data_IF_439403597701
#
_entry.id   IF_439403597701
#
_cell.length_a   1.000
_cell.length_b   1.000
_cell.length_c   1.000
_cell.angle_alpha   90.00
_cell.angle_beta   90.00
_cell.angle_gamma   90.00
#
_symmetry.space_group_name_H-M   'P 1'
#
loop_
_entity.id
_entity.type
_entity.pdbx_description
1 polymer ?
#
# COMPACT_ATOMS: atom_id res chain seq x y z
N UNK A 1 34.77 15.88 -9.26
CA UNK A 1 34.25 16.97 -10.48
C UNK A 1 33.04 17.48 -10.16
N UNK A 2 32.81 19.03 -11.49
CA UNK A 2 32.37 19.47 -11.20
C UNK A 2 31.36 20.03 -12.53
N UNK A 3 29.82 19.87 -12.53
CA UNK A 3 29.31 19.75 -13.83
C UNK A 3 29.24 21.17 -14.94
N UNK A 4 29.93 20.67 -15.90
CA UNK A 4 29.93 22.15 -17.00
C UNK A 4 29.35 21.71 -18.49
N UNK A 5 29.55 22.95 -19.15
CA UNK A 5 29.40 22.69 -20.69
C UNK A 5 30.42 23.30 -21.27
N UNK A 6 30.66 22.12 -22.28
CA UNK A 6 31.32 22.50 -23.35
C UNK A 6 30.53 22.79 -24.83
N UNK A 7 31.30 23.73 -25.68
CA UNK A 7 30.97 24.19 -26.98
C UNK A 7 31.73 23.26 -27.96
N UNK A 8 30.76 23.14 -28.50
CA UNK A 8 31.33 22.13 -29.99
C UNK A 8 31.37 22.74 -31.40
N UNK A 9 32.25 21.99 -32.32
CA UNK A 9 31.66 22.92 -33.34
C UNK A 9 30.32 22.62 -34.03
N UNK A 10 30.14 23.81 -34.58
CA UNK A 10 28.60 24.20 -35.30
C UNK A 10 27.58 24.83 -33.77
N UNK A 11 28.23 25.42 -32.40
CA UNK A 11 27.31 25.68 -31.66
C UNK A 11 26.52 24.44 -30.94
N UNK A 12 27.29 22.95 -31.03
CA UNK A 12 26.51 21.92 -30.26
C UNK A 12 26.82 22.21 -28.64
N UNK A 13 26.18 21.59 -27.79
CA UNK A 13 26.32 21.90 -26.30
C UNK A 13 26.78 20.56 -25.97
N UNK A 14 27.92 20.67 -25.35
CA UNK A 14 28.10 18.98 -24.48
C UNK A 14 28.26 18.94 -23.13
N UNK A 15 27.43 18.26 -22.12
CA UNK A 15 27.29 18.09 -20.75
C UNK A 15 28.66 17.20 -20.31
N UNK A 16 29.66 18.20 -19.20
CA UNK A 16 31.16 17.50 -19.02
C UNK A 16 30.88 17.53 -17.68
N UNK A 17 31.36 16.64 -16.82
CA UNK A 17 32.42 16.86 -15.94
C UNK A 17 33.71 17.75 -15.63
N UNK A 18 34.20 18.25 -14.99
CA UNK A 18 35.57 18.56 -15.00
C UNK A 18 36.25 18.90 -13.69
N UNK A 19 37.38 19.42 -13.36
CA UNK A 19 38.16 19.46 -12.45
C UNK A 19 37.47 20.81 -11.74
N UNK A 20 36.81 20.62 -10.47
CA UNK A 20 36.44 21.63 -9.57
C UNK A 20 37.61 22.78 -9.37
N UNK A 21 38.91 22.76 -9.39
CA UNK A 21 40.17 23.45 -9.24
C UNK A 21 40.10 24.09 -10.49
N UNK A 22 40.11 23.28 -11.34
CA UNK A 22 40.42 23.94 -12.61
C UNK A 22 38.89 24.90 -12.98
N UNK A 23 37.82 24.54 -12.38
CA UNK A 23 36.86 25.50 -13.02
C UNK A 23 36.95 26.85 -12.04
N UNK A 24 37.51 27.17 -11.05
CA UNK A 24 37.05 28.26 -10.19
C UNK A 24 38.76 29.04 -9.86
N UNK A 25 39.74 28.14 -10.28
CA UNK A 25 40.99 29.03 -10.21
C UNK A 25 42.00 28.64 -11.25
N UNK A 26 40.96 27.86 -12.89
CA UNK A 26 42.04 27.84 -13.60
C UNK A 26 43.67 26.97 -13.86
N UNK A 27 43.39 27.07 -15.45
CA UNK A 27 44.88 26.22 -15.60
C UNK A 27 46.04 26.46 -15.02
N UNK A 28 46.48 27.26 -13.56
CA UNK A 28 47.44 27.65 -12.85
C UNK A 28 47.56 26.43 -11.85
N UNK A 29 46.23 25.92 -11.52
CA UNK A 29 46.42 25.14 -10.64
C UNK A 29 45.88 23.53 -10.65
N UNK A 30 45.40 23.60 -11.78
CA UNK A 30 45.03 21.83 -12.22
C UNK A 30 44.64 22.00 -13.50
N UNK A 31 44.86 20.79 -14.39
CA UNK A 31 44.31 20.45 -15.64
C UNK A 31 43.04 20.51 -15.55
N UNK A 32 42.41 20.76 -16.68
CA UNK A 32 40.75 20.33 -17.11
C UNK A 32 40.42 19.31 -16.98
N UNK A 33 40.99 18.09 -16.85
CA UNK A 33 40.71 16.91 -16.83
C UNK A 33 38.93 16.72 -16.93
N UNK A 34 38.40 16.68 -18.10
CA UNK A 34 36.79 16.59 -18.25
C UNK A 34 36.93 14.95 -18.57
N UNK A 35 35.37 14.90 -18.86
CA UNK A 35 34.96 13.92 -19.38
C UNK A 35 33.19 13.86 -19.69
N UNK A 36 33.03 13.31 -20.64
CA UNK A 36 31.37 13.44 -20.94
C UNK A 36 30.72 12.73 -19.41
N UNK A 37 29.46 13.61 -19.22
CA UNK A 37 28.54 13.63 -18.60
C UNK A 37 28.10 11.99 -18.76
N UNK A 38 27.28 12.06 -19.51
CA UNK A 38 26.99 10.65 -20.17
C UNK A 38 27.88 9.57 -19.93
N UNK A 39 29.23 9.65 -20.37
CA UNK A 39 30.15 8.19 -20.05
C UNK A 39 30.09 8.22 -18.70
N UNK A 40 30.20 9.13 -18.13
CA UNK A 40 30.24 9.00 -16.70
C UNK A 40 29.72 8.46 -15.61
N UNK A 41 27.96 9.05 -15.85
CA UNK A 41 26.65 8.69 -15.60
C UNK A 41 26.12 7.19 -15.66
N UNK A 42 26.50 6.71 -17.12
CA UNK A 42 26.58 5.51 -17.58
C UNK A 42 26.97 4.67 -16.90
N UNK A 43 28.74 4.65 -17.14
CA UNK A 43 29.61 4.14 -16.26
C UNK A 43 28.89 3.76 -14.59
N UNK A 44 28.81 4.86 -13.90
CA UNK A 44 28.55 4.78 -12.99
C UNK A 44 26.82 3.78 -12.50
N UNK A 45 25.97 4.35 -13.35
CA UNK A 45 24.47 3.44 -13.58
C UNK A 45 25.44 1.84 -13.52
N UNK A 46 25.85 1.66 -14.40
CA UNK A 46 25.83 0.05 -14.31
C UNK A 46 27.04 -0.86 -13.47
N UNK A 47 27.94 -0.13 -13.34
CA UNK A 47 28.47 0.05 -11.75
C UNK A 47 27.36 -0.48 -10.39
N UNK A 48 26.95 0.58 -10.07
CA UNK A 48 25.42 0.24 -9.35
C UNK A 48 24.83 -0.83 -9.12
N UNK A 49 24.41 -1.11 -10.82
CA UNK A 49 24.10 -2.36 -11.47
C UNK A 49 24.57 -3.35 -10.53
N UNK A 50 25.76 -3.86 -10.93
CA UNK A 50 26.63 -4.67 -10.40
C UNK A 50 26.47 -5.16 -9.22
N UNK A 51 26.55 -3.98 -8.57
CA UNK A 51 26.92 -3.79 -7.29
C UNK A 51 25.52 -4.14 -6.62
N UNK A 52 24.29 -3.90 -6.90
CA UNK A 52 22.79 -4.14 -6.15
C UNK A 52 22.78 -5.32 -6.24
N UNK A 53 22.75 -5.98 -7.63
CA UNK A 53 22.73 -7.59 -8.10
C UNK A 53 23.89 -8.48 -7.64
N UNK A 54 24.36 -8.04 -6.50
CA UNK A 54 24.87 -9.21 -6.01
C UNK A 54 24.52 -9.66 -4.75
N UNK A 55 24.03 -10.85 -4.55
CA UNK A 55 22.93 -11.84 -3.97
C UNK A 55 22.97 -11.17 -2.65
N UNK A 56 24.44 -11.00 -1.89
CA UNK A 56 23.91 -10.15 -0.76
C UNK A 56 23.05 -9.09 -0.83
N UNK A 57 23.16 -8.39 -1.34
CA UNK A 57 21.96 -6.72 -1.63
C UNK A 57 21.06 -7.31 -1.86
N UNK A 58 20.45 -8.44 -2.73
CA UNK A 58 19.40 -9.09 -2.95
C UNK A 58 18.75 -9.57 -1.72
N UNK A 59 19.03 -10.57 -1.06
CA UNK A 59 18.50 -10.76 0.35
C UNK A 59 18.18 -10.02 1.16
N UNK A 60 19.04 -8.73 1.62
CA UNK A 60 18.60 -7.60 2.98
C UNK A 60 17.87 -7.21 1.91
N UNK A 61 17.50 -6.74 0.86
CA UNK A 61 16.52 -6.26 -0.04
C UNK A 61 14.79 -6.85 0.61
N UNK A 62 15.64 -7.63 0.46
CA UNK A 62 13.54 -8.59 0.29
C UNK A 62 13.79 -9.27 1.67
N UNK A 63 14.67 -9.30 2.46
CA UNK A 63 14.51 -9.20 4.04
C UNK A 63 13.62 -7.79 5.00
N UNK A 64 14.46 -6.82 4.47
CA UNK A 64 14.06 -5.47 4.92
C UNK A 64 12.23 -5.60 3.76
N UNK A 65 12.18 -5.93 3.00
CA UNK A 65 10.76 -5.51 2.43
C UNK A 65 9.79 -6.44 3.34
N UNK A 66 10.42 -7.63 3.38
CA UNK A 66 9.20 -8.34 4.27
C UNK A 66 8.98 -8.10 5.19
N UNK A 67 9.73 -7.54 6.18
CA UNK A 67 9.50 -6.97 7.76
C UNK A 67 8.73 -5.85 7.65
N UNK A 68 9.01 -5.02 7.24
CA UNK A 68 8.12 -3.55 6.66
C UNK A 68 6.75 -4.09 6.27
N UNK A 69 6.53 -5.10 5.57
CA UNK A 69 5.27 -5.87 5.14
C UNK A 69 4.72 -6.62 6.70
N UNK A 70 5.10 -7.22 7.53
CA UNK A 70 4.64 -8.07 8.38
C UNK A 70 4.11 -6.96 9.57
N UNK A 71 5.26 -5.83 9.68
CA UNK A 71 5.23 -4.98 10.67
C UNK A 71 3.89 -3.87 10.35
N UNK A 72 4.09 -3.54 9.15
CA UNK A 72 2.44 -2.88 8.67
C UNK A 72 1.05 -3.78 8.82
N UNK A 73 1.34 -5.26 8.61
CA UNK A 73 0.04 -6.36 8.28
C UNK A 73 -0.23 -6.38 9.65
N UNK A 74 0.68 -7.10 10.71
CA UNK A 74 0.38 -7.29 11.98
C UNK A 74 -0.74 -6.51 12.86
N UNK A 75 -0.43 -4.93 13.21
CA UNK A 75 -1.52 -4.12 13.49
C UNK A 75 -2.54 -4.45 13.18
N UNK A 76 -2.95 -4.34 11.41
CA UNK A 76 -4.24 -4.76 10.84
C UNK A 76 -4.98 -5.81 11.12
N UNK A 77 -4.45 -6.63 11.15
CA UNK A 77 -4.88 -8.08 11.68
C UNK A 77 -5.03 -8.22 13.12
N UNK A 78 -4.83 -7.53 14.31
CA UNK A 78 -4.66 -7.80 15.26
C UNK A 78 -6.09 -6.62 15.98
N UNK A 79 -6.25 -5.39 14.94
CA UNK A 79 -7.52 -4.83 14.96
C UNK A 79 -8.62 -5.63 14.41
N UNK A 80 -8.29 -5.98 13.00
CA UNK A 80 -9.52 -7.27 12.87
C UNK A 80 -9.83 -8.20 13.88
N UNK A 81 -9.34 -8.54 14.20
CA UNK A 81 -9.52 -9.52 15.38
C UNK A 81 -10.04 -9.34 16.40
N UNK A 82 -9.83 -8.12 17.16
CA UNK A 82 -10.45 -7.09 18.43
C UNK A 82 -12.20 -7.17 18.06
N UNK A 83 -12.04 -6.55 16.35
CA UNK A 83 -13.64 -6.05 16.06
C UNK A 83 -14.31 -7.55 15.80
N UNK A 84 -13.56 -8.19 15.56
CA UNK A 84 -14.60 -9.62 15.37
C UNK A 84 -14.75 -10.29 16.55
N UNK A 85 -13.93 -10.09 17.87
CA UNK A 85 -14.20 -10.66 19.31
C UNK A 85 -15.53 -9.22 19.68
N UNK A 86 -15.35 -8.07 19.54
CA UNK A 86 -16.00 -7.48 19.98
C UNK A 86 -18.09 -8.03 18.86
N UNK A 87 -17.95 -7.50 17.66
CA UNK A 87 -18.86 -7.98 16.93
C UNK A 87 -19.87 -9.51 17.38
N UNK A 88 -18.63 -10.22 17.92
CA UNK A 88 -19.13 -11.81 18.54
C UNK A 88 -20.48 -11.19 19.95
N UNK A 89 -19.27 -10.42 20.64
CA UNK A 89 -20.59 -10.24 22.17
C UNK A 89 -21.47 -9.51 21.82
N UNK A 90 -21.30 -8.20 20.67
CA UNK A 90 -22.60 -7.73 20.25
C UNK A 90 -23.72 -8.81 20.21
N UNK A 91 -23.44 -9.48 19.05
CA UNK A 91 -24.80 -10.54 18.71
C UNK A 91 -24.89 -11.12 20.14
N UNK A 92 -23.71 -12.04 20.89
CA UNK A 92 -24.24 -12.80 22.12
C UNK A 92 -25.59 -11.52 22.88
N UNK A 93 -25.26 -10.31 23.08
CA UNK A 93 -26.03 -9.46 24.01
C UNK A 93 -27.51 -9.21 23.10
N UNK A 94 -27.12 -9.11 21.76
CA UNK A 94 -28.80 -9.18 21.22
C UNK A 94 -29.52 -10.61 21.33
N UNK A 95 -28.67 -11.54 20.95
CA UNK A 95 -29.24 -12.57 20.93
C UNK A 95 -30.19 -12.80 22.67
N UNK A 96 -29.26 -12.49 23.52
CA UNK A 96 -29.63 -12.51 25.34
C UNK A 96 -31.09 -11.76 25.51
N UNK A 97 -30.75 -10.06 24.88
CA UNK A 97 -31.54 -9.40 24.87
C UNK A 97 -33.35 -9.55 24.09
N UNK A 98 -32.98 -10.36 23.15
CA UNK A 98 -34.16 -10.90 22.14
C UNK A 98 -34.66 -11.82 22.96
N UNK A 99 -33.95 -12.99 23.39
CA UNK A 99 -34.13 -14.15 24.29
C UNK A 99 -35.36 -13.73 25.64
N UNK A 100 -34.67 -12.55 26.14
CA UNK A 100 -35.27 -12.10 27.51
C UNK A 100 -36.93 -11.39 26.98
N UNK A 101 -36.63 -10.96 25.87
CA UNK A 101 -37.49 -9.98 25.32
C UNK A 101 -38.88 -11.00 25.24
N UNK A 102 -38.78 -12.52 24.81
CA UNK A 102 -39.67 -13.78 24.28
C UNK A 102 -40.19 -14.05 25.57
N UNK A 103 -39.44 -14.12 26.85
CA UNK A 103 -39.49 -14.53 27.78
C UNK A 103 -40.55 -14.23 28.80
N UNK A 104 -40.61 -12.61 28.49
CA UNK A 104 -41.77 -11.56 29.27
C UNK A 104 -43.14 -12.04 29.12
N UNK A 105 -43.62 -12.30 30.01
CA UNK A 105 -45.44 -12.53 29.85
C UNK A 105 -46.00 -11.44 28.58
N UNK A 106 -46.04 -10.57 28.87
CA UNK A 106 -46.77 -9.47 28.65
C UNK A 106 -46.30 -8.76 27.31
N UNK A 107 -45.07 -9.31 26.63
CA UNK A 107 -44.78 -8.89 25.65
C UNK A 107 -44.40 -10.18 24.89
N UNK A 108 -44.59 -11.10 24.59
CA UNK A 108 -44.95 -12.50 24.43
C UNK A 108 -45.83 -12.35 23.35
N UNK A 109 -46.72 -12.47 23.67
CA UNK A 109 -47.92 -12.49 23.03
C UNK A 109 -48.30 -10.81 22.35
N UNK A 110 -47.58 -9.97 21.66
CA UNK A 110 -47.56 -8.79 21.52
C UNK A 110 -46.46 -9.16 20.38
N UNK A 111 -45.07 -9.76 20.30
CA UNK A 111 -44.32 -10.34 19.56
C UNK A 111 -44.72 -11.84 18.63
N UNK A 112 -45.85 -12.41 19.55
CA UNK A 112 -45.72 -13.64 18.30
C UNK A 112 -46.83 -13.07 17.91
N UNK A 113 -47.53 -12.19 17.42
CA UNK A 113 -48.78 -11.58 16.62
C UNK A 113 -47.84 -11.12 15.47
N UNK A 114 -46.71 -9.92 15.71
CA UNK A 114 -45.98 -9.54 15.09
C UNK A 114 -45.40 -10.80 14.41
N UNK A 115 -44.87 -11.39 14.96
CA UNK A 115 -44.08 -12.74 13.88
C UNK A 115 -44.59 -13.59 13.23
N UNK A 116 -45.97 -13.60 13.14
CA UNK A 116 -46.67 -14.10 12.22
C UNK A 116 -47.18 -13.12 11.19
N UNK A 117 -47.92 -11.58 11.60
CA UNK A 117 -48.04 -10.76 10.39
C UNK A 117 -46.59 -10.59 9.67
N UNK A 118 -45.61 -10.50 10.23
CA UNK A 118 -43.92 -10.73 9.70
C UNK A 118 -44.06 -11.48 8.15
N UNK A 119 -43.82 -12.69 9.19
CA UNK A 119 -44.01 -14.16 8.51
C UNK A 119 -44.76 -14.83 7.30
N UNK A 120 -46.02 -13.47 7.55
CA UNK A 120 -47.39 -13.69 6.43
C UNK A 120 -46.58 -12.30 5.37
N UNK A 121 -46.51 -11.64 5.53
CA UNK A 121 -45.35 -10.86 4.58
C UNK A 121 -44.36 -10.95 4.24
N UNK A 122 -43.74 -12.02 4.71
CA UNK A 122 -42.40 -12.27 3.69
C UNK A 122 -42.89 -13.33 3.31
N UNK A 123 -43.79 -14.19 3.24
CA UNK A 123 -44.61 -15.69 2.15
C UNK A 123 -45.10 -14.89 1.28
N UNK A 124 -45.53 -13.76 1.67
CA UNK A 124 -46.24 -13.23 0.17
C UNK A 124 -45.23 -12.43 -0.64
N UNK A 125 -44.03 -11.66 0.03
CA UNK A 125 -42.99 -11.49 -0.59
C UNK A 125 -42.18 -12.43 -1.47
N UNK A 126 -42.08 -13.17 -1.03
CA UNK A 126 -41.32 -14.36 -1.41
C UNK A 126 -42.26 -14.96 -2.48
N UNK A 127 -43.38 -15.55 -2.43
CA UNK A 127 -44.22 -15.72 -3.69
C UNK A 127 -44.52 -14.89 -4.39
N UNK A 128 -44.38 -13.34 -4.36
CA UNK A 128 -44.37 -12.38 -5.13
C UNK A 128 -43.27 -12.53 -6.60
N UNK A 129 -41.72 -12.71 -5.36
CA UNK A 129 -40.44 -13.32 -5.66
C UNK A 129 -40.50 -14.32 -6.95
N UNK A 130 -41.06 -15.45 -6.43
CA UNK A 130 -41.65 -16.52 -7.51
C UNK A 130 -42.39 -16.92 -8.37
N UNK A 131 -43.20 -15.27 -8.61
CA UNK A 131 -44.14 -14.79 -9.43
C UNK A 131 -43.55 -14.29 -11.05
N UNK A 132 -42.16 -14.48 -11.13
CA UNK A 132 -42.05 -14.19 -12.60
C UNK A 132 -42.13 -15.03 -13.35
N UNK A 133 -42.81 -15.93 -14.50
CA UNK A 133 -42.60 -16.31 -15.56
C UNK A 133 -43.07 -15.41 -16.83
N UNK A 134 -42.62 -15.30 -17.61
CA UNK A 134 -42.47 -14.20 -18.90
C UNK A 134 -43.20 -12.94 -19.27
#
# INVERSE_FOLDING_TARGET
MVAAKAKGKNGAVYRIYQCGQYKNKGRTVCQANTISADRAEKYIIDELKRVVMMPYFIEKLVKKMNRERINAESPLQDEKKRLSVNKQKTEKHIDNLVTMLMDDPDLRDIYSQKLKEQKQQLATLEFNMCGEPA
#
